data_IF_920505478553
#
_entry.id   IF_920505478553
#
_cell.length_a   1.000
_cell.length_b   1.000
_cell.length_c   1.000
_cell.angle_alpha   90.00
_cell.angle_beta   90.00
_cell.angle_gamma   90.00
#
_symmetry.space_group_name_H-M   'P 1'
#
loop_
_entity.id
_entity.type
_entity.pdbx_description
1 polymer ?
#
# COMPACT_ATOMS: atom_id res chain seq x y z
N UNK A 1 4.30 3.91 0.89
CA UNK A 1 4.28 3.41 2.32
C UNK A 1 5.72 2.44 3.10
N UNK A 2 6.10 1.56 2.27
CA UNK A 2 7.04 0.71 2.64
C UNK A 2 8.48 1.63 3.39
N UNK A 3 8.99 2.60 2.28
CA UNK A 3 10.11 3.55 2.70
C UNK A 3 9.99 4.76 3.77
N UNK A 4 8.71 4.93 4.06
CA UNK A 4 8.59 5.86 5.31
C UNK A 4 8.19 5.31 6.51
N UNK A 5 8.11 3.79 6.15
CA UNK A 5 7.91 2.67 7.43
C UNK A 5 9.40 2.54 7.86
N UNK A 6 10.06 2.19 6.84
CA UNK A 6 11.43 1.27 6.87
C UNK A 6 13.06 2.63 7.37
N UNK A 7 12.19 3.50 6.22
CA UNK A 7 13.23 4.50 5.96
C UNK A 7 14.51 4.14 5.21
N UNK A 8 15.35 5.16 4.43
CA UNK A 8 16.14 4.50 3.34
C UNK A 8 17.36 3.66 3.78
N UNK A 9 17.90 3.98 5.31
CA UNK A 9 18.80 3.02 5.43
C UNK A 9 18.65 1.61 5.98
N UNK A 10 17.57 1.66 6.54
CA UNK A 10 16.61 -0.24 6.36
C UNK A 10 16.85 -1.09 5.13
N UNK A 11 16.23 -0.34 3.89
CA UNK A 11 15.97 -0.81 2.67
C UNK A 11 17.12 -1.61 2.34
N UNK A 12 18.41 -1.39 2.84
CA UNK A 12 19.47 -2.81 2.12
C UNK A 12 19.18 -3.94 2.83
N UNK A 13 18.47 -3.96 4.30
CA UNK A 13 17.82 -5.10 4.76
C UNK A 13 16.60 -5.87 4.11
N UNK A 14 16.26 -5.25 2.89
CA UNK A 14 14.87 -5.94 2.60
C UNK A 14 14.89 -6.62 1.60
N UNK A 15 14.55 -7.76 1.33
CA UNK A 15 14.33 -8.91 0.05
C UNK A 15 13.13 -8.88 -0.08
N UNK A 16 12.85 -8.46 -1.32
CA UNK A 16 11.72 -8.74 -2.89
C UNK A 16 11.61 -9.53 -3.46
N UNK A 17 11.11 -10.55 -2.93
CA UNK A 17 10.62 -11.72 -3.65
C UNK A 17 9.21 -11.73 -4.95
N UNK A 18 9.55 -12.24 -6.23
CA UNK A 18 8.94 -12.50 -7.25
C UNK A 18 8.27 -13.19 -7.52
N UNK A 19 6.80 -13.52 -7.26
CA UNK A 19 6.19 -15.04 -7.28
C UNK A 19 5.42 -15.13 -8.20
N UNK A 20 5.30 -16.54 -8.22
CA UNK A 20 4.12 -17.05 -9.99
C UNK A 20 4.97 -16.97 -11.09
N UNK A 21 6.42 -17.55 -10.66
CA UNK A 21 7.09 -17.83 -11.92
C UNK A 21 6.85 -18.76 -12.72
N UNK A 22 5.59 -20.05 -12.69
CA UNK A 22 4.81 -21.01 -13.27
C UNK A 22 3.93 -20.42 -14.06
N UNK A 23 3.36 -19.67 -13.75
CA UNK A 23 1.77 -19.21 -13.89
C UNK A 23 2.63 -18.22 -15.67
N UNK A 24 3.44 -18.07 -15.68
CA UNK A 24 3.60 -16.78 -16.95
C UNK A 24 4.26 -17.37 -17.86
N UNK A 25 4.59 -16.76 -18.83
CA UNK A 25 4.94 -17.48 -20.24
C UNK A 25 6.79 -16.57 -19.83
N UNK A 26 7.87 -17.49 -20.03
CA UNK A 26 9.25 -17.03 -19.48
C UNK A 26 9.66 -15.51 -19.73
N UNK A 27 8.94 -15.78 -21.04
CA UNK A 27 9.32 -13.43 -21.83
C UNK A 27 8.85 -12.37 -21.38
N UNK A 28 7.14 -13.09 -20.73
CA UNK A 28 6.51 -12.16 -19.97
C UNK A 28 6.70 -11.71 -18.97
N UNK A 29 7.07 -12.84 -18.15
CA UNK A 29 8.34 -13.15 -16.51
C UNK A 29 9.41 -11.75 -16.78
N UNK A 30 10.08 -12.06 -17.49
CA UNK A 30 11.57 -11.44 -17.97
C UNK A 30 11.00 -9.87 -18.06
N UNK A 31 10.35 -9.85 -19.11
CA UNK A 31 9.66 -7.89 -19.38
C UNK A 31 9.10 -7.25 -17.97
N UNK A 32 8.12 -8.08 -17.50
CA UNK A 32 7.79 -7.59 -16.08
C UNK A 32 8.44 -7.53 -15.35
N UNK A 33 9.78 -8.13 -14.84
CA UNK A 33 10.41 -8.22 -13.83
C UNK A 33 11.42 -7.10 -14.13
N UNK A 34 11.85 -6.47 -15.66
CA UNK A 34 12.50 -5.76 -15.85
C UNK A 34 11.66 -3.75 -15.68
N UNK A 35 10.51 -4.12 -15.93
CA UNK A 35 9.53 -3.06 -15.66
C UNK A 35 9.53 -2.59 -14.39
N UNK A 36 9.15 -4.07 -13.29
CA UNK A 36 9.93 -3.50 -12.29
C UNK A 36 11.00 -3.05 -11.59
N UNK A 37 12.37 -3.11 -11.97
CA UNK A 37 13.40 -3.19 -11.87
C UNK A 37 14.08 -1.21 -12.60
N UNK A 38 13.25 -0.97 -13.47
CA UNK A 38 13.44 0.30 -14.37
C UNK A 38 12.48 1.50 -13.45
N UNK A 39 10.96 1.12 -13.90
CA UNK A 39 10.34 1.95 -13.32
C UNK A 39 10.54 2.37 -12.12
N UNK A 40 10.39 4.04 -11.57
CA UNK A 40 10.43 4.81 -10.59
C UNK A 40 9.42 4.35 -9.58
N UNK A 41 8.27 4.70 -10.44
CA UNK A 41 6.87 3.82 -9.74
C UNK A 41 6.83 2.24 -8.77
N UNK A 42 8.11 1.83 -9.10
CA UNK A 42 7.85 0.52 -9.07
C UNK A 42 8.73 0.09 -7.66
N UNK A 43 9.92 -0.29 -8.15
CA UNK A 43 10.96 -1.20 -6.81
C UNK A 43 12.38 -0.77 -7.35
N UNK A 44 12.17 0.29 -8.15
CA UNK A 44 14.03 0.88 -8.51
C UNK A 44 14.49 1.54 -7.52
N UNK A 45 13.31 2.13 -6.73
CA UNK A 45 13.96 3.15 -5.37
C UNK A 45 14.63 1.93 -4.24
N UNK A 46 13.65 0.98 -4.42
CA UNK A 46 14.24 0.29 -3.42
C UNK A 46 15.32 -0.39 -3.68
N UNK A 47 15.73 -1.32 -4.53
CA UNK A 47 17.30 -1.93 -5.62
C UNK A 47 17.79 -0.55 -5.66
N UNK A 48 17.88 0.76 -5.95
CA UNK A 48 18.73 1.38 -5.69
C UNK A 48 18.93 2.08 -4.09
N UNK A 49 18.19 1.73 -3.29
CA UNK A 49 18.75 1.99 -1.81
C UNK A 49 19.49 0.37 -1.18
N UNK A 50 19.13 -0.88 -2.00
CA UNK A 50 19.99 -1.68 -1.59
C UNK A 50 19.17 -2.94 -1.33
N UNK A 51 17.66 -3.02 -1.68
CA UNK A 51 17.06 -3.81 -1.29
C UNK A 51 17.40 -5.04 -2.59
N UNK A 52 17.30 -6.25 -1.91
CA UNK A 52 17.59 -7.43 -3.02
C UNK A 52 16.30 -7.70 -3.65
N UNK A 53 16.12 -7.84 -5.16
CA UNK A 53 15.01 -8.43 -5.52
C UNK A 53 15.50 -10.32 -5.96
N UNK A 54 14.49 -10.51 -5.62
CA UNK A 54 14.27 -12.50 -5.74
C UNK A 54 13.54 -13.16 -6.39
N UNK A 55 13.80 -14.38 -6.81
CA UNK A 55 12.97 -15.19 -7.89
C UNK A 55 12.30 -16.21 -6.54
N UNK A 56 10.90 -16.13 -6.24
CA UNK A 56 10.51 -17.20 -5.46
C UNK A 56 9.81 -18.35 -6.32
N UNK A 57 10.55 -19.31 -6.49
CA UNK A 57 9.88 -20.74 -7.32
C UNK A 57 8.83 -21.42 -6.83
N UNK A 58 8.18 -21.41 -5.73
CA UNK A 58 7.55 -22.40 -4.91
C UNK A 58 8.40 -23.78 -4.08
N UNK A 59 9.63 -23.39 -3.95
CA UNK A 59 10.34 -24.95 -3.99
C UNK A 59 11.34 -23.82 -2.76
N UNK A 60 11.58 -25.02 -1.93
CA UNK A 60 12.25 -24.93 -0.80
C UNK A 60 13.68 -24.44 -0.55
N UNK A 61 14.43 -24.78 -1.40
CA UNK A 61 15.69 -24.51 -2.33
C UNK A 61 15.54 -23.14 -2.38
N UNK A 62 14.61 -22.10 -3.11
CA UNK A 62 14.42 -21.18 -3.32
C UNK A 62 14.00 -20.32 -2.07
N UNK A 63 13.53 -20.61 -0.99
CA UNK A 63 12.84 -20.16 0.02
C UNK A 63 14.27 -19.76 0.79
N UNK A 64 14.96 -21.29 0.62
CA UNK A 64 16.05 -21.17 1.80
C UNK A 64 17.25 -19.74 1.22
N UNK A 65 17.35 -19.73 -0.17
CA UNK A 65 18.41 -18.87 -0.83
C UNK A 65 17.62 -17.23 -0.48
N UNK A 66 16.57 -17.42 -0.55
CA UNK A 66 16.11 -15.86 0.35
C UNK A 66 16.30 -15.70 1.92
N UNK A 67 16.04 -16.72 2.42
CA UNK A 67 16.69 -16.64 4.25
C UNK A 67 17.92 -16.43 4.32
N UNK A 68 18.82 -17.28 3.50
CA UNK A 68 20.50 -16.86 3.47
C UNK A 68 20.61 -15.65 3.19
N UNK A 69 20.29 -15.43 2.25
CA UNK A 69 20.23 -13.70 1.78
C UNK A 69 19.96 -12.63 2.89
N UNK A 70 19.00 -12.92 4.24
CA UNK A 70 18.80 -12.01 4.95
C UNK A 70 19.64 -12.77 6.19
N UNK A 71 20.20 -13.70 6.59
CA UNK A 71 20.55 -14.11 8.02
C UNK A 71 22.23 -14.23 7.62
N UNK A 72 22.72 -14.43 5.84
CA UNK A 72 24.01 -14.48 5.92
C UNK A 72 24.46 -13.17 5.67
N UNK A 73 23.64 -12.23 5.38
CA UNK A 73 24.52 -11.04 5.50
C UNK A 73 23.98 -10.09 6.74
N UNK A 74 24.65 -10.38 8.21
CA UNK A 74 24.31 -9.86 9.39
C UNK A 74 24.84 -8.91 9.16
N UNK A 75 24.15 -8.09 8.21
CA UNK A 75 24.15 -6.43 8.97
C UNK A 75 23.88 -5.87 10.28
N UNK A 76 24.65 -5.08 11.24
CA UNK A 76 23.42 -4.41 11.78
C UNK A 76 22.54 -4.15 12.06
N UNK A 77 21.66 -4.24 13.31
CA UNK A 77 20.07 -4.25 13.03
C UNK A 77 19.95 -2.46 13.28
N UNK A 78 19.51 -2.41 11.86
CA UNK A 78 18.94 -1.04 11.66
C UNK A 78 18.01 -0.65 12.12
N UNK A 79 17.21 -0.09 13.20
CA UNK A 79 16.07 0.56 13.73
C UNK A 79 15.14 0.89 12.75
N UNK A 80 14.05 0.75 12.49
CA UNK A 80 13.23 1.07 11.42
C UNK A 80 12.83 2.84 11.80
N UNK A 81 12.77 3.47 10.55
CA UNK A 81 12.63 4.68 11.19
C UNK A 81 11.11 4.97 11.70
N UNK A 82 10.24 4.10 11.90
CA UNK A 82 9.07 4.50 12.24
C UNK A 82 9.41 3.64 13.94
N UNK A 83 9.88 3.08 13.90
CA UNK A 83 10.52 2.67 15.96
C UNK A 83 11.48 3.97 16.09
N UNK A 84 12.42 5.01 15.65
CA UNK A 84 12.99 6.02 15.35
C UNK A 84 12.31 6.97 15.92
N UNK A 85 11.22 6.86 15.55
CA UNK A 85 10.02 8.15 15.41
C UNK A 85 9.35 8.28 17.00
N UNK A 86 8.84 6.99 17.20
CA UNK A 86 7.79 6.38 17.62
C UNK A 86 8.57 6.31 19.91
N UNK A 87 9.92 5.80 19.34
CA UNK A 87 10.39 5.65 20.60
C UNK A 87 11.39 6.69 21.17
N UNK A 88 12.74 6.62 20.17
CA UNK A 88 13.49 8.06 20.01
C UNK A 88 13.23 9.44 20.13
N UNK A 89 11.91 9.50 18.95
CA UNK A 89 11.29 11.20 18.69
C UNK A 89 9.94 10.73 19.89
N UNK A 90 9.43 9.75 20.26
CA UNK A 90 8.05 10.35 21.57
C UNK A 90 7.17 10.40 20.77
N UNK A 91 7.05 9.96 18.84
CA UNK A 91 6.11 10.38 18.42
C UNK A 91 5.08 9.75 18.51
N UNK A 92 3.67 10.11 18.89
CA UNK A 92 2.42 8.93 18.12
C UNK A 92 2.98 8.41 17.02
N UNK A 93 2.05 7.52 16.59
CA UNK A 93 1.78 6.80 15.37
C UNK A 93 1.48 7.62 14.14
N UNK A 94 0.31 8.08 14.21
CA UNK A 94 0.27 10.02 13.49
C UNK A 94 1.05 10.65 13.02
N UNK A 95 1.63 10.81 13.91
CA UNK A 95 2.41 12.06 13.77
C UNK A 95 4.04 11.30 12.90
N UNK A 96 4.03 10.42 13.19
CA UNK A 96 4.75 9.74 12.10
C UNK A 96 4.96 9.82 10.62
N UNK A 97 6.09 9.58 9.80
CA UNK A 97 6.15 10.15 8.23
C UNK A 97 5.52 8.71 7.65
N UNK A 98 5.08 7.70 8.44
CA UNK A 98 4.26 6.59 7.98
C UNK A 98 2.98 6.61 8.15
N UNK A 99 2.18 6.72 9.51
CA UNK A 99 1.33 7.76 9.78
C UNK A 99 0.47 9.15 9.21
N UNK A 100 0.93 9.66 8.95
CA UNK A 100 0.80 11.05 7.99
C UNK A 100 0.52 10.52 6.32
N UNK A 101 1.22 9.61 5.95
CA UNK A 101 1.34 9.19 4.91
C UNK A 101 -0.07 8.21 4.54
N UNK A 102 -0.09 7.65 5.60
CA UNK A 102 -0.89 6.76 5.44
C UNK A 102 -2.87 7.71 5.40
N UNK A 103 -2.76 8.52 6.72
CA UNK A 103 -3.95 9.39 6.82
C UNK A 103 -4.00 10.42 4.78
N UNK A 104 -3.06 10.70 4.72
CA UNK A 104 -3.02 11.41 3.26
C UNK A 104 -4.11 10.66 2.25
N UNK A 105 -3.28 9.10 2.34
CA UNK A 105 -3.79 8.40 1.38
C UNK A 105 -5.31 7.82 1.79
N UNK A 106 -5.85 7.80 2.47
CA UNK A 106 -6.89 7.53 3.30
C UNK A 106 -7.88 8.48 2.51
N UNK A 107 -7.00 10.21 3.11
CA UNK A 107 -8.43 11.24 2.93
C UNK A 107 -8.40 11.03 1.39
N UNK A 108 -7.39 11.46 0.19
CA UNK A 108 -7.52 11.02 -1.21
C UNK A 108 -8.76 9.73 -1.66
N UNK A 109 -8.77 8.62 -0.44
CA UNK A 109 -9.32 7.91 -1.62
C UNK A 109 -11.13 8.27 -0.90
N UNK A 110 -10.95 8.85 -0.04
CA UNK A 110 -12.26 9.53 0.25
C UNK A 110 -12.69 10.64 -0.32
N UNK A 111 -12.03 11.52 -0.89
CA UNK A 111 -12.09 12.44 -1.61
C UNK A 111 -12.86 11.87 -3.26
N UNK A 112 -11.72 11.17 -3.52
CA UNK A 112 -12.15 10.06 -5.18
C UNK A 112 -13.49 9.80 -4.82
N UNK A 113 -14.04 8.65 -3.92
CA UNK A 113 -15.13 7.70 -3.62
C UNK A 113 -16.52 9.23 -3.61
N UNK A 114 -16.33 10.27 -2.74
CA UNK A 114 -16.93 11.59 -2.54
C UNK A 114 -17.35 12.34 -4.10
N UNK A 115 -16.21 12.42 -5.20
CA UNK A 115 -16.69 12.56 -6.42
C UNK A 115 -17.27 11.43 -6.80
N UNK A 116 -17.25 10.86 -7.08
CA UNK A 116 -17.83 9.48 -7.74
C UNK A 116 -18.81 9.31 -7.72
N UNK A 117 -19.18 9.32 -6.32
CA UNK A 117 -20.84 9.34 -5.71
C UNK A 117 -21.60 10.61 -5.87
N UNK A 118 -20.66 11.06 -6.05
CA UNK A 118 -21.78 13.20 -6.79
C UNK A 118 -21.86 12.69 -8.09
N UNK A 119 -21.10 12.18 -8.94
CA UNK A 119 -21.04 11.91 -10.66
C UNK A 119 -22.53 11.10 -10.75
N UNK A 120 -22.52 10.06 -10.01
CA UNK A 120 -23.28 9.39 -9.88
C UNK A 120 -24.74 9.36 -9.76
N UNK A 121 -25.00 10.65 -8.59
CA UNK A 121 -26.07 10.85 -8.33
C UNK A 121 -26.54 12.04 -9.38
N UNK A 122 -26.10 12.69 -9.78
CA UNK A 122 -26.20 13.63 -10.73
C UNK A 122 -27.15 13.09 -12.05
N UNK A 123 -25.68 11.56 -12.67
CA UNK A 123 -26.52 10.96 -13.77
C UNK A 123 -28.17 10.00 -13.20
N UNK A 124 -28.00 9.94 -11.47
CA UNK A 124 -29.61 9.18 -11.25
C UNK A 124 -30.31 10.20 -11.58
N UNK A 125 -30.19 11.70 -11.00
CA UNK A 125 -31.08 12.51 -11.39
C UNK A 125 -31.68 12.33 -12.95
N UNK A 126 -30.65 12.70 -13.10
CA UNK A 126 -30.70 12.64 -15.02
C UNK A 126 -31.77 11.72 -15.72
N UNK A 127 -31.57 10.13 -15.33
CA UNK A 127 -31.83 9.06 -15.64
C UNK A 127 -33.91 9.17 -15.14
N UNK A 128 -33.86 9.66 -13.92
CA UNK A 128 -34.94 9.51 -13.03
C UNK A 128 -36.01 10.82 -13.78
N UNK A 129 -35.47 11.62 -14.84
CA UNK A 129 -36.19 12.69 -15.41
C UNK A 129 -36.84 12.33 -16.97
N UNK A 130 -36.05 10.90 -17.34
CA UNK A 130 -35.89 10.63 -18.70
C UNK A 130 -36.53 9.28 -18.55
N UNK A 131 -36.79 8.43 -18.21
CA UNK A 131 -37.61 6.79 -18.14
C UNK A 131 -36.54 5.79 -17.67
N UNK A 132 -36.76 5.72 -16.61
CA UNK A 132 -37.38 4.20 -15.63
C UNK A 132 -36.42 2.59 -15.50
N UNK A 133 -35.57 2.86 -16.83
CA UNK A 133 -34.78 1.32 -16.88
C UNK A 133 -33.45 1.12 -16.30
N UNK A 134 -32.84 2.41 -16.03
CA UNK A 134 -31.48 2.52 -15.29
C UNK A 134 -30.95 2.65 -13.57
N UNK A 135 -32.23 3.37 -13.23
CA UNK A 135 -32.09 3.78 -11.76
C UNK A 135 -32.03 3.01 -10.58
N UNK A 136 -32.17 2.03 -10.83
CA UNK A 136 -31.85 0.59 -9.88
C UNK A 136 -30.17 0.76 -9.66
N UNK A 137 -30.05 0.33 -10.60
CA UNK A 137 -28.27 -0.26 -10.68
C UNK A 137 -27.51 1.30 -10.14
N UNK A 138 -27.94 2.48 -10.64
CA UNK A 138 -27.12 3.39 -10.56
C UNK A 138 -27.45 4.00 -8.58
N UNK A 139 -28.87 3.41 -8.23
CA UNK A 139 -29.09 3.46 -6.95
C UNK A 139 -28.20 2.20 -6.03
N UNK A 140 -27.87 1.48 -6.45
CA UNK A 140 -26.67 0.03 -5.80
C UNK A 140 -25.84 0.84 -5.77
N UNK A 141 -24.98 0.86 -6.84
CA UNK A 141 -23.72 1.85 -7.20
C UNK A 141 -23.26 2.96 -6.14
N UNK A 142 -24.26 3.85 -6.11
CA UNK A 142 -24.41 4.96 -4.83
C UNK A 142 -24.30 4.10 -3.64
N UNK A 143 -25.01 3.14 -2.99
CA UNK A 143 -25.07 3.04 -1.77
C UNK A 143 -23.91 2.26 -1.78
N UNK A 144 -23.25 1.74 -2.44
CA UNK A 144 -21.96 0.73 -2.47
C UNK A 144 -21.12 1.66 -1.91
N UNK A 145 -21.04 2.81 -2.93
CA UNK A 145 -19.54 3.93 -2.26
C UNK A 145 -20.05 4.58 -1.24
N UNK A 146 -21.05 4.62 -0.90
CA UNK A 146 -21.95 5.44 -0.01
C UNK A 146 -21.13 4.28 1.61
N UNK A 147 -21.39 3.17 1.74
CA UNK A 147 -20.85 2.32 2.19
C UNK A 147 -19.18 1.93 2.24
N UNK A 148 -18.31 2.57 1.21
CA UNK A 148 -16.90 2.15 1.13
C UNK A 148 -16.39 3.76 1.75
N UNK A 149 -16.87 4.90 1.81
CA UNK A 149 -16.82 6.06 1.90
C UNK A 149 -16.74 5.93 3.63
N UNK A 150 -17.97 5.67 4.11
CA UNK A 150 -18.17 5.41 5.74
C UNK A 150 -16.76 4.17 6.44
N UNK A 151 -16.84 3.41 5.92
CA UNK A 151 -15.53 2.07 6.29
C UNK A 151 -13.99 2.82 6.27
N UNK A 152 -13.87 3.71 5.09
CA UNK A 152 -12.49 4.59 4.89
C UNK A 152 -12.33 5.90 6.24
N UNK A 153 -13.75 6.32 6.42
CA UNK A 153 -13.53 7.62 7.25
C UNK A 153 -13.79 6.82 9.22
N UNK A 154 -14.31 5.48 9.11
CA UNK A 154 -14.47 4.60 10.45
C UNK A 154 -12.82 4.35 10.55
N UNK A 155 -12.18 3.55 9.16
CA UNK A 155 -10.72 3.40 9.78
C UNK A 155 -10.03 4.56 9.97
N UNK A 156 -9.75 5.45 9.39
CA UNK A 156 -9.11 7.00 9.50
C UNK A 156 -9.37 7.37 10.88
N UNK A 157 -10.55 7.56 11.20
CA UNK A 157 -11.40 7.57 13.18
C UNK A 157 -10.47 6.95 13.80
N UNK A 158 -10.32 5.88 13.68
CA UNK A 158 -9.45 4.28 14.50
C UNK A 158 -8.50 4.76 14.44
N UNK A 159 -7.49 4.73 13.36
CA UNK A 159 -5.95 4.93 13.50
C UNK A 159 -5.89 6.74 14.38
N UNK A 160 -6.80 7.32 14.08
CA UNK A 160 -7.00 8.71 14.98
C UNK A 160 -6.69 8.52 16.27
N UNK A 161 -7.81 7.71 16.72
CA UNK A 161 -8.41 7.28 18.44
C UNK A 161 -7.28 6.08 18.79
N UNK A 162 -6.95 5.55 18.35
CA UNK A 162 -5.47 4.94 18.09
C UNK A 162 -3.85 5.21 18.95
N UNK A 163 -3.53 6.43 18.56
CA UNK A 163 -2.35 7.42 18.53
C UNK A 163 -2.76 8.20 19.63
N UNK A 164 -3.93 8.53 19.82
CA UNK A 164 -4.43 9.46 20.87
C UNK A 164 -4.47 8.80 22.59
N UNK A 165 -4.81 7.52 22.49
CA UNK A 165 -4.64 6.80 23.89
C UNK A 165 -3.76 5.55 23.52
N UNK A 166 -2.38 5.76 22.90
CA UNK A 166 -1.27 4.49 23.72
C UNK A 166 -1.24 5.59 24.54
N UNK A 167 -0.30 4.66 25.87
CA UNK A 167 0.27 5.53 26.80
C UNK A 167 1.50 5.70 26.47
N UNK A 168 2.35 6.97 26.83
CA UNK A 168 3.25 7.55 26.67
C UNK A 168 4.72 6.70 27.38
#
# INVERSE_FOLDING_TARGET
MTQKLCGSAALANVVLATTRWSEVKKAVGEDRLMQLKTKEASFKTFIDAGALLVRYMHTPESAMEMLNHLVGNLKPAIPLLIQKEMVDGGKRLSETEAGQALQSEIAEQVRRHEEDMRTLMEELEAVKQGNDEGTQELDDEVKELREKVSRLKEEMRKILLRSYLAPR
#
